data_IF_450172268305
#
_entry.id   IF_450172268305
#
_cell.length_a   1.000
_cell.length_b   1.000
_cell.length_c   1.000
_cell.angle_alpha   90.00
_cell.angle_beta   90.00
_cell.angle_gamma   90.00
#
_symmetry.space_group_name_H-M   'P 1'
#
loop_
_entity.id
_entity.type
_entity.pdbx_description
1 polymer ?
#
# COMPACT_ATOMS: atom_id res chain seq x y z
N UNK A 1 -28.93 -36.57 31.96
CA UNK A 1 -27.89 -37.51 31.69
C UNK A 1 -28.06 -36.98 30.18
N UNK A 2 -27.50 -35.67 29.65
CA UNK A 2 -26.39 -35.48 29.01
C UNK A 2 -25.80 -36.08 27.84
N UNK A 3 -25.45 -35.78 27.03
CA UNK A 3 -24.80 -34.98 26.44
C UNK A 3 -25.18 -34.53 25.03
N UNK A 4 -25.49 -33.03 24.90
CA UNK A 4 -25.66 -32.14 23.78
C UNK A 4 -24.43 -32.47 22.68
N UNK A 5 -23.97 -33.00 21.79
CA UNK A 5 -23.23 -33.39 20.29
C UNK A 5 -23.14 -32.18 19.79
N UNK A 6 -22.73 -30.94 20.27
CA UNK A 6 -21.79 -29.98 19.51
C UNK A 6 -22.18 -30.20 17.93
N UNK A 7 -22.98 -28.89 17.05
CA UNK A 7 -23.29 -28.33 16.16
C UNK A 7 -21.96 -27.74 16.20
N UNK A 8 -20.62 -28.26 15.53
CA UNK A 8 -19.42 -27.72 15.15
C UNK A 8 -20.29 -26.51 13.61
N UNK A 9 -20.22 -25.55 13.82
CA UNK A 9 -20.42 -24.90 12.95
C UNK A 9 -18.90 -24.80 12.04
N UNK A 10 -18.60 -25.43 11.10
CA UNK A 10 -17.76 -25.86 10.12
C UNK A 10 -17.97 -23.95 9.92
N UNK A 11 -17.01 -22.80 10.39
CA UNK A 11 -16.38 -21.73 9.54
C UNK A 11 -16.02 -22.01 8.03
N UNK A 12 -17.18 -21.60 7.17
CA UNK A 12 -17.25 -21.93 6.00
C UNK A 12 -16.08 -20.95 5.57
N UNK A 13 -14.62 -21.80 5.56
CA UNK A 13 -13.74 -21.03 5.28
C UNK A 13 -14.21 -20.32 3.78
N UNK A 14 -14.77 -19.04 3.69
CA UNK A 14 -14.78 -18.39 2.64
C UNK A 14 -13.42 -18.43 1.36
N UNK A 15 -13.52 -19.52 0.85
CA UNK A 15 -12.79 -19.33 -0.02
C UNK A 15 -12.65 -18.39 -1.00
N UNK A 16 -11.81 -17.70 -1.07
CA UNK A 16 -11.52 -16.26 -1.47
C UNK A 16 -11.62 -16.37 -2.89
N UNK A 17 -12.87 -15.49 -3.33
CA UNK A 17 -13.50 -15.57 -4.67
C UNK A 17 -11.93 -15.20 -5.40
N UNK A 18 -12.07 -15.74 -6.31
CA UNK A 18 -10.89 -15.35 -7.44
C UNK A 18 -10.65 -14.18 -7.94
N UNK A 19 -12.21 -14.08 -8.14
CA UNK A 19 -12.96 -12.38 -8.87
C UNK A 19 -12.94 -11.37 -7.74
N UNK A 20 -11.86 -11.48 -6.65
CA UNK A 20 -11.88 -10.41 -5.60
C UNK A 20 -10.73 -9.85 -5.73
N UNK A 21 -9.79 -10.56 -6.74
CA UNK A 21 -8.44 -9.70 -7.07
C UNK A 21 -8.85 -9.05 -7.98
N UNK A 22 -9.59 -9.28 -9.34
CA UNK A 22 -10.18 -8.85 -10.51
C UNK A 22 -10.80 -7.54 -10.07
N UNK A 23 -11.50 -7.48 -9.07
CA UNK A 23 -12.24 -6.25 -8.54
C UNK A 23 -11.78 -5.77 -7.70
N UNK A 24 -10.50 -6.17 -7.16
CA UNK A 24 -9.85 -5.14 -6.28
C UNK A 24 -8.67 -4.50 -7.53
N UNK A 25 -8.09 -4.81 -8.67
CA UNK A 25 -7.48 -4.28 -9.46
C UNK A 25 -8.23 -3.29 -9.98
N UNK A 26 -9.57 -3.54 -10.72
CA UNK A 26 -10.19 -2.99 -11.36
C UNK A 26 -11.16 -1.58 -10.60
N UNK A 27 -10.99 -1.90 -9.36
CA UNK A 27 -11.17 -0.61 -8.21
C UNK A 27 -10.08 0.34 -8.03
N UNK A 28 -9.38 -0.52 -8.00
CA UNK A 28 -7.04 0.31 -7.64
C UNK A 28 -7.24 0.98 -9.09
N UNK A 29 -7.35 0.68 -10.40
CA UNK A 29 -7.23 0.93 -12.02
C UNK A 29 -8.51 2.45 -12.00
N UNK A 30 -9.81 2.25 -11.83
CA UNK A 30 -10.71 2.68 -11.72
C UNK A 30 -10.42 4.01 -10.87
N UNK A 31 -9.89 3.79 -9.68
CA UNK A 31 -9.50 5.10 -8.87
C UNK A 31 -8.49 5.72 -9.44
N UNK A 32 -7.35 5.23 -10.11
CA UNK A 32 -6.28 5.15 -10.79
C UNK A 32 -6.78 6.38 -12.38
N UNK A 33 -7.98 5.92 -12.63
CA UNK A 33 -8.70 6.30 -14.19
C UNK A 33 -9.12 7.46 -13.66
N UNK A 34 -10.12 8.06 -12.48
CA UNK A 34 -11.31 8.91 -12.08
C UNK A 34 -10.36 10.04 -11.94
N UNK A 35 -9.23 10.19 -11.83
CA UNK A 35 -8.37 12.06 -11.63
C UNK A 35 -7.32 11.79 -12.00
N UNK A 36 -7.27 11.24 -13.48
CA UNK A 36 -6.14 11.97 -14.38
C UNK A 36 -5.23 13.07 -14.51
N UNK A 37 -4.20 13.78 -14.41
CA UNK A 37 -3.55 12.87 -14.86
C UNK A 37 -1.89 12.75 -14.36
N UNK A 38 -1.97 13.13 -13.10
CA UNK A 38 -0.34 13.25 -12.49
C UNK A 38 -0.38 12.99 -10.95
N UNK A 39 -0.07 11.58 -10.58
CA UNK A 39 0.40 11.53 -9.24
C UNK A 39 1.01 13.01 -8.48
N UNK A 40 0.45 13.26 -7.02
CA UNK A 40 0.80 14.00 -6.64
C UNK A 40 2.41 13.42 -6.26
N UNK A 41 3.46 15.21 -5.83
CA UNK A 41 5.12 14.93 -5.58
C UNK A 41 4.86 13.55 -4.65
N UNK A 42 4.17 13.83 -3.84
CA UNK A 42 4.60 12.67 -2.68
C UNK A 42 4.22 11.57 -2.82
N UNK A 43 3.14 11.21 -3.89
CA UNK A 43 2.41 9.79 -4.22
C UNK A 43 3.23 9.49 -4.96
N UNK A 44 4.01 10.14 -6.35
CA UNK A 44 5.30 10.08 -7.25
C UNK A 44 5.96 9.11 -6.04
N UNK A 45 6.78 10.28 -5.40
CA UNK A 45 7.71 9.62 -4.41
C UNK A 45 7.53 7.94 -3.67
N UNK A 46 6.68 8.00 -2.45
CA UNK A 46 5.92 6.91 -2.13
C UNK A 46 6.24 5.66 -3.15
N UNK A 47 5.28 5.81 -4.10
CA UNK A 47 5.04 4.92 -5.26
C UNK A 47 6.76 4.60 -5.83
N UNK A 48 7.72 5.57 -6.01
CA UNK A 48 8.50 5.14 -6.52
C UNK A 48 9.35 4.06 -5.46
N UNK A 49 9.58 4.20 -3.79
CA UNK A 49 9.88 3.42 -3.18
C UNK A 49 9.10 2.46 -2.76
N UNK A 50 8.01 2.34 -3.11
CA UNK A 50 7.27 1.24 -2.87
C UNK A 50 7.53 -0.13 -3.91
N UNK A 51 7.33 0.63 -5.08
CA UNK A 51 8.08 -0.14 -6.33
C UNK A 51 9.28 -1.02 -5.89
N UNK A 52 10.81 -0.28 -5.95
CA UNK A 52 11.63 -0.81 -5.70
C UNK A 52 11.43 -1.67 -4.76
N UNK A 53 11.07 -1.35 -3.48
CA UNK A 53 11.18 -2.45 -2.18
C UNK A 53 10.61 -3.53 -2.53
N UNK A 54 9.29 -3.43 -3.24
CA UNK A 54 8.90 -4.50 -3.75
C UNK A 54 9.77 -5.78 -4.55
N UNK A 55 10.80 -4.88 -5.46
CA UNK A 55 11.42 -5.90 -6.77
C UNK A 55 12.88 -6.16 -5.98
N UNK A 56 13.08 -5.56 -5.59
CA UNK A 56 15.01 -5.08 -4.98
C UNK A 56 14.66 -6.56 -4.17
N UNK A 57 16.02 -7.35 -4.54
CA UNK A 57 16.33 -8.48 -3.35
C UNK A 57 17.09 -8.55 -2.10
N UNK A 58 17.68 -7.51 -2.14
CA UNK A 58 18.46 -6.61 -1.35
C UNK A 58 17.08 -5.81 -0.32
N UNK A 59 16.21 -5.54 -0.83
CA UNK A 59 15.20 -5.25 -0.17
C UNK A 59 14.06 -5.90 0.87
N UNK A 60 14.17 -7.31 0.20
CA UNK A 60 13.65 -8.70 0.74
C UNK A 60 14.06 -9.45 1.88
N UNK A 61 15.34 -8.88 1.68
CA UNK A 61 16.41 -9.20 2.97
C UNK A 61 16.38 -8.62 4.13
N UNK A 62 16.23 -8.93 5.40
CA UNK A 62 16.15 -8.14 6.60
C UNK A 62 17.45 -7.83 7.03
N UNK A 63 18.51 -8.53 6.59
CA UNK A 63 19.95 -8.19 7.27
C UNK A 63 20.40 -7.65 6.24
N UNK A 64 20.20 -7.05 5.06
CA UNK A 64 20.75 -6.35 3.94
C UNK A 64 20.44 -4.76 3.97
N UNK A 65 21.18 -3.59 4.12
CA UNK A 65 20.47 -2.51 3.52
C UNK A 65 20.66 -1.95 1.77
N UNK A 66 19.52 -1.15 1.35
CA UNK A 66 19.81 -1.26 -0.34
C UNK A 66 19.60 0.32 0.43
N UNK A 67 21.04 0.85 -0.16
CA UNK A 67 20.70 2.65 -0.61
C UNK A 67 19.99 3.02 -1.16
N UNK A 68 19.71 2.55 -2.32
CA UNK A 68 18.44 2.95 -3.12
C UNK A 68 16.84 3.16 -2.33
N UNK A 69 17.00 2.21 -1.31
CA UNK A 69 15.44 2.27 -0.60
C UNK A 69 15.24 3.59 0.14
N UNK A 70 16.87 3.91 0.65
CA UNK A 70 17.03 4.33 1.77
C UNK A 70 16.62 5.83 1.21
N UNK A 71 17.69 6.02 -0.34
CA UNK A 71 17.22 7.72 -1.11
C UNK A 71 16.14 7.55 -1.25
N UNK A 72 15.11 6.92 -1.67
CA UNK A 72 14.07 6.80 -2.06
C UNK A 72 12.93 7.17 -0.98
N UNK A 73 13.29 6.69 -0.03
CA UNK A 73 12.52 7.01 1.45
C UNK A 73 13.04 8.67 1.93
N UNK A 74 13.87 9.02 1.95
CA UNK A 74 14.83 9.96 2.42
C UNK A 74 14.35 11.44 1.52
N UNK A 75 13.76 10.67 -0.29
CA UNK A 75 13.06 11.79 -0.93
C UNK A 75 12.05 12.17 -0.67
N UNK A 76 11.10 11.20 -0.33
CA UNK A 76 9.49 10.85 0.22
C UNK A 76 9.59 11.43 1.49
N UNK A 77 9.78 11.71 2.57
CA UNK A 77 9.60 12.41 3.78
C UNK A 77 10.23 14.09 2.93
N UNK A 78 11.37 14.49 2.83
CA UNK A 78 11.42 15.71 2.08
C UNK A 78 10.21 16.15 1.53
N UNK A 79 9.70 15.21 0.24
CA UNK A 79 8.59 15.97 -0.38
C UNK A 79 7.05 16.24 0.72
N UNK A 80 6.99 15.62 1.21
CA UNK A 80 5.95 15.61 2.30
C UNK A 80 5.95 16.43 3.76
N UNK A 81 7.35 16.65 4.12
CA UNK A 81 7.46 18.04 4.77
C UNK A 81 7.20 19.37 3.77
N UNK A 82 7.86 19.27 3.11
CA UNK A 82 7.57 20.67 2.07
C UNK A 82 5.80 20.62 1.69
N UNK A 83 4.90 19.66 1.58
CA UNK A 83 3.72 19.42 1.44
C UNK A 83 2.89 19.93 2.66
N UNK A 84 3.50 19.41 3.89
CA UNK A 84 2.86 19.99 5.15
C UNK A 84 3.38 21.65 5.47
N UNK A 85 4.23 21.69 5.23
CA UNK A 85 4.56 23.45 5.37
C UNK A 85 3.21 24.02 4.63
N UNK A 86 3.41 23.92 3.00
CA UNK A 86 2.89 24.57 2.38
C UNK A 86 1.09 24.80 2.53
N UNK A 87 0.17 23.64 3.96
CA UNK A 87 -0.65 23.57 3.60
C UNK A 87 -0.64 24.59 5.30
N UNK A 88 0.40 24.58 5.83
CA UNK A 88 0.35 25.21 7.84
C UNK A 88 0.65 26.63 6.60
N UNK A 89 1.18 26.95 5.91
CA UNK A 89 1.32 28.25 5.90
C UNK A 89 -0.22 29.06 5.08
N UNK A 90 -0.93 27.90 4.12
CA UNK A 90 -2.37 28.72 3.78
C UNK A 90 -3.19 28.70 4.68
N UNK A 91 -3.12 28.45 5.67
CA UNK A 91 -4.71 28.33 6.72
C UNK A 91 -3.58 29.77 7.72
N UNK A 92 -3.28 30.41 7.38
CA UNK A 92 -2.58 32.00 8.31
C UNK A 92 -3.31 32.95 7.52
#
# INVERSE_FOLDING_TARGET
MADERSDVDVDERRDPNPDDGTVRAAAAAAVLAAGVGQLTPVQQAYSAYTRHSLRCDDCRDIDRSCGVAEELWRNYRTVSGHACDQIGDSTR
#
